data_IF_648054981297
#
_entry.id   IF_648054981297
#
_cell.length_a   1.000
_cell.length_b   1.000
_cell.length_c   1.000
_cell.angle_alpha   90.00
_cell.angle_beta   90.00
_cell.angle_gamma   90.00
#
_symmetry.space_group_name_H-M   'P 1'
#
loop_
_entity.id
_entity.type
_entity.pdbx_description
1 polymer ?
#
# COMPACT_ATOMS: atom_id res chain seq x y z
N UNK A 1 27.76 -21.87 -15.07
CA UNK A 1 27.05 -20.01 -14.05
C UNK A 1 25.51 -20.69 -13.31
N UNK A 2 25.17 -20.75 -12.52
CA UNK A 2 24.06 -21.74 -11.63
C UNK A 2 23.30 -20.05 -11.78
N UNK A 3 22.09 -20.11 -12.14
CA UNK A 3 21.56 -18.34 -12.43
C UNK A 3 20.77 -18.32 -10.80
N UNK A 4 21.66 -17.20 -10.50
CA UNK A 4 21.08 -16.49 -9.05
C UNK A 4 19.57 -16.40 -9.36
N UNK A 5 19.13 -15.88 -10.74
CA UNK A 5 18.26 -14.95 -10.91
C UNK A 5 17.13 -16.22 -10.48
N UNK A 6 16.84 -17.56 -10.67
CA UNK A 6 16.49 -18.81 -10.77
C UNK A 6 15.76 -19.24 -9.37
N UNK A 7 16.51 -19.10 -8.53
CA UNK A 7 16.29 -19.37 -6.72
C UNK A 7 15.54 -18.24 -5.97
N UNK A 8 15.59 -17.15 -6.46
CA UNK A 8 14.82 -15.50 -5.76
C UNK A 8 13.19 -15.48 -5.90
N UNK A 9 13.49 -16.05 -7.50
CA UNK A 9 11.58 -15.85 -8.23
C UNK A 9 10.61 -17.09 -7.33
N UNK A 10 11.30 -18.02 -6.43
CA UNK A 10 10.14 -18.97 -5.69
C UNK A 10 9.90 -18.03 -4.52
N UNK A 11 10.63 -17.82 -3.82
CA UNK A 11 10.82 -17.64 -2.35
C UNK A 11 10.22 -15.57 -2.22
N UNK A 12 8.52 -16.28 -1.23
CA UNK A 12 7.88 -14.47 -1.41
C UNK A 12 8.59 -13.52 -0.70
N UNK A 13 9.34 -13.72 -0.03
CA UNK A 13 9.51 -12.60 0.53
C UNK A 13 10.86 -11.88 -0.27
N UNK A 14 11.91 -12.45 -0.97
CA UNK A 14 12.65 -12.00 -1.82
C UNK A 14 11.56 -11.70 -3.35
N UNK A 15 10.73 -11.80 -3.77
CA UNK A 15 9.93 -11.40 -4.75
C UNK A 15 9.60 -10.28 -4.08
N UNK A 16 8.50 -10.24 -3.13
CA UNK A 16 8.22 -8.69 -2.40
C UNK A 16 9.07 -7.71 -2.70
N UNK A 17 10.30 -8.00 -1.77
CA UNK A 17 11.79 -7.12 -2.02
C UNK A 17 12.03 -6.91 -3.49
N UNK A 18 11.76 -7.23 -4.41
CA UNK A 18 12.29 -7.12 -5.35
C UNK A 18 11.26 -6.13 -6.57
N UNK A 19 9.91 -5.94 -5.67
CA UNK A 19 9.30 -4.91 -6.27
C UNK A 19 10.10 -3.55 -6.43
N UNK A 20 9.83 -2.92 -7.89
CA UNK A 20 10.03 -1.63 -7.90
C UNK A 20 9.23 -0.40 -7.89
N UNK A 21 8.41 -0.45 -7.42
CA UNK A 21 7.22 0.18 -7.07
C UNK A 21 6.55 0.90 -8.06
N UNK A 22 6.94 0.71 -9.26
CA UNK A 22 6.43 1.51 -10.79
C UNK A 22 5.28 1.54 -10.81
N UNK A 23 4.37 1.06 -10.11
CA UNK A 23 2.66 1.30 -9.93
C UNK A 23 2.10 0.78 -11.28
N UNK A 24 2.79 -0.08 -11.45
CA UNK A 24 2.31 -0.84 -13.22
C UNK A 24 1.28 -1.54 -13.22
N UNK A 25 1.01 -2.19 -11.89
CA UNK A 25 0.00 -3.11 -11.26
C UNK A 25 -1.66 -2.37 -11.59
N UNK A 26 -1.35 -0.76 -11.13
CA UNK A 26 -2.60 0.09 -11.12
C UNK A 26 -3.22 0.17 -12.82
N UNK A 27 -2.33 -0.23 -13.95
CA UNK A 27 -2.53 0.01 -15.04
C UNK A 27 -2.74 -0.87 -15.83
N UNK A 28 -3.81 -1.06 -16.87
CA UNK A 28 -4.00 -2.22 -17.87
C UNK A 28 -3.18 -1.87 -19.21
N UNK A 29 -1.85 -2.04 -19.28
CA UNK A 29 -1.55 -1.85 -20.37
C UNK A 29 -1.08 -3.14 -21.51
N UNK A 30 -1.41 -4.15 -20.88
CA UNK A 30 -1.79 -5.65 -21.27
C UNK A 30 -2.68 -6.20 -21.75
N UNK A 31 -3.93 -5.54 -21.85
CA UNK A 31 -5.21 -5.85 -21.64
C UNK A 31 -5.93 -6.71 -20.65
N UNK A 32 -4.77 -7.30 -19.81
CA UNK A 32 -4.84 -8.21 -18.78
C UNK A 32 -6.13 -7.88 -17.81
N UNK A 33 -6.19 -7.16 -17.71
CA UNK A 33 -7.09 -6.63 -16.43
C UNK A 33 -6.63 -5.80 -15.52
N UNK A 34 -6.76 -4.86 -14.46
CA UNK A 34 -6.49 -4.52 -12.95
C UNK A 34 -7.06 -5.45 -12.43
N UNK A 35 -6.26 -5.34 -10.63
CA UNK A 35 -6.76 -6.00 -9.43
C UNK A 35 -7.74 -5.25 -9.29
N UNK A 36 -9.42 -6.09 -9.28
CA UNK A 36 -10.39 -5.78 -8.87
C UNK A 36 -10.86 -5.14 -7.21
N UNK A 37 -10.44 -5.73 -6.36
CA UNK A 37 -9.54 -4.97 -4.64
C UNK A 37 -8.87 -3.53 -5.21
N UNK A 38 -8.66 -3.86 -6.04
CA UNK A 38 -7.78 -2.01 -6.00
C UNK A 38 -8.40 -0.85 -6.70
N UNK A 39 -9.02 -1.32 -7.31
CA UNK A 39 -10.16 -0.83 -7.95
C UNK A 39 -11.43 -0.44 -7.15
N UNK A 40 -12.01 -0.89 -6.61
CA UNK A 40 -12.62 -0.59 -5.59
C UNK A 40 -12.31 -0.22 -4.22
N UNK A 41 -11.24 -0.53 -3.73
CA UNK A 41 -10.79 0.07 -2.11
C UNK A 41 -9.86 1.33 -2.96
N UNK A 42 -9.16 2.01 -3.67
CA UNK A 42 -8.42 2.80 -4.05
C UNK A 42 -7.19 2.56 -3.69
N UNK A 43 -6.71 2.57 -2.28
CA UNK A 43 -5.71 2.68 -1.38
C UNK A 43 -4.52 1.59 -2.17
N UNK A 44 -3.59 2.11 -2.04
CA UNK A 44 -2.00 0.76 -2.49
C UNK A 44 -2.29 -0.34 -2.40
N UNK A 45 -2.67 -0.43 -1.04
CA UNK A 45 -2.54 -1.62 -0.02
C UNK A 45 -3.64 -2.90 -0.66
N UNK A 46 -4.11 -2.66 -1.58
CA UNK A 46 -5.12 -3.14 -2.51
C UNK A 46 -5.01 -3.78 -3.90
N UNK A 47 -4.27 -3.00 -4.12
CA UNK A 47 -3.11 -3.28 -5.37
C UNK A 47 -1.80 -4.62 -5.24
N UNK A 48 -1.80 -5.11 -5.93
CA UNK A 48 -0.50 -5.66 -5.26
C UNK A 48 0.83 -5.38 -5.25
N UNK A 49 0.96 -4.18 -5.62
CA UNK A 49 2.63 -3.28 -4.89
C UNK A 49 2.09 -3.52 -3.67
N UNK A 50 1.15 -3.10 -3.05
CA UNK A 50 0.88 -2.68 -1.47
C UNK A 50 1.19 -3.81 -0.83
N UNK A 51 0.27 -5.26 -1.39
CA UNK A 51 0.52 -6.11 -1.09
C UNK A 51 1.63 -6.45 -0.96
N UNK A 52 2.63 -6.90 -1.11
CA UNK A 52 4.04 -7.04 -1.45
C UNK A 52 4.53 -5.93 -0.12
N UNK A 53 4.46 -4.75 0.01
CA UNK A 53 4.94 -4.34 1.06
C UNK A 53 4.47 -4.65 2.28
N UNK A 54 3.59 -4.71 2.32
CA UNK A 54 2.50 -5.33 3.75
C UNK A 54 3.15 -7.03 3.67
N UNK A 55 3.54 -7.47 2.92
CA UNK A 55 3.99 -8.66 3.38
C UNK A 55 5.25 -8.81 4.14
N UNK A 56 6.02 -7.57 3.46
CA UNK A 56 7.30 -7.30 3.87
C UNK A 56 7.68 -6.95 5.35
N UNK A 57 6.71 -5.93 5.62
CA UNK A 57 6.59 -5.27 6.34
C UNK A 57 6.10 -6.18 7.88
N UNK A 58 5.06 -6.89 7.55
CA UNK A 58 4.87 -8.14 8.45
C UNK A 58 5.65 -9.66 8.48
N UNK A 59 6.64 -9.78 8.03
CA UNK A 59 7.74 -10.47 7.72
C UNK A 59 9.02 -9.99 9.06
N UNK A 60 9.30 -8.80 8.40
CA UNK A 60 10.21 -7.97 9.31
C UNK A 60 9.68 -7.84 10.50
N UNK A 61 8.44 -8.25 10.89
CA UNK A 61 7.57 -7.35 12.48
C UNK A 61 7.69 -5.47 12.52
N UNK A 62 7.55 -5.20 11.28
CA UNK A 62 8.07 -3.83 10.92
C UNK A 62 6.33 -3.11 11.29
N UNK A 63 5.70 -3.82 11.31
CA UNK A 63 4.17 -3.26 11.82
C UNK A 63 3.87 -4.59 12.50
N UNK A 64 2.16 -4.11 13.72
CA UNK A 64 1.43 -5.16 13.87
C UNK A 64 0.73 -5.88 12.77
N UNK A 65 -0.05 -7.05 13.37
CA UNK A 65 -1.45 -7.35 12.41
C UNK A 65 -2.18 -6.77 13.20
N UNK A 66 -3.23 -5.98 12.07
CA UNK A 66 -4.25 -5.08 12.51
C UNK A 66 -5.33 -5.38 11.50
N UNK A 67 -6.91 -5.01 11.69
CA UNK A 67 -8.10 -5.39 11.57
C UNK A 67 -7.55 -5.41 9.39
N UNK A 68 -7.34 -4.37 9.22
CA UNK A 68 -6.61 -4.08 7.85
C UNK A 68 -5.88 -5.02 6.95
N UNK A 69 -4.70 -5.63 8.16
CA UNK A 69 -4.15 -7.09 7.14
C UNK A 69 -4.91 -7.69 7.06
N UNK A 70 -6.27 -8.51 7.48
CA UNK A 70 -6.94 -9.43 7.27
C UNK A 70 -7.95 -9.05 6.17
N UNK A 71 -8.04 -7.48 6.08
CA UNK A 71 -9.11 -7.02 4.80
C UNK A 71 -8.30 -7.21 3.85
N UNK A 72 -7.17 -6.85 3.62
CA UNK A 72 -5.94 -6.62 2.66
C UNK A 72 -5.77 -8.20 2.23
N UNK A 73 -5.38 -8.76 3.40
CA UNK A 73 -4.91 -10.33 2.56
C UNK A 73 -6.72 -10.59 2.28
N UNK A 74 -7.42 -10.99 2.61
CA UNK A 74 -8.74 -11.62 2.04
C UNK A 74 -9.21 -11.30 0.57
N UNK A 75 -9.13 -9.90 0.88
CA UNK A 75 -9.81 -9.14 -0.72
C UNK A 75 -8.88 -9.56 -1.85
N UNK A 76 -7.70 -10.53 -2.03
CA UNK A 76 -7.07 -11.15 -3.07
C UNK A 76 -7.79 -12.37 -3.62
N UNK A 77 -8.30 -12.53 -4.36
CA UNK A 77 -9.19 -13.88 -5.07
C UNK A 77 -8.19 -14.68 -5.94
N UNK A 78 -6.88 -14.50 -5.53
CA UNK A 78 -5.40 -15.11 -6.64
C UNK A 78 -6.00 -15.23 -7.98
N UNK A 79 -6.67 -14.57 -8.36
CA UNK A 79 -6.62 -14.65 -10.18
C UNK A 79 -5.38 -14.52 -11.32
N UNK A 80 -4.20 -14.16 -10.83
CA UNK A 80 -3.06 -14.36 -11.12
C UNK A 80 -2.98 -13.16 -12.76
N UNK A 81 -3.78 -12.01 -12.82
CA UNK A 81 -3.98 -11.02 -13.30
C UNK A 81 -2.59 -10.15 -13.19
N UNK A 82 -2.16 -10.43 -12.03
CA UNK A 82 -1.24 -8.98 -11.50
C UNK A 82 0.30 -9.95 -11.79
N UNK A 83 0.41 -11.29 -11.74
CA UNK A 83 1.54 -12.63 -12.56
C UNK A 83 1.80 -11.93 -13.82
N UNK A 84 0.86 -11.94 -15.06
CA UNK A 84 1.11 -11.74 -16.08
C UNK A 84 1.53 -10.58 -16.24
N UNK A 85 1.25 -9.44 -15.72
CA UNK A 85 1.76 -8.22 -16.51
C UNK A 85 3.26 -7.89 -15.12
N UNK A 86 3.70 -8.26 -14.04
CA UNK A 86 5.04 -8.62 -13.33
C UNK A 86 5.41 -9.32 -14.32
N UNK A 87 5.20 -10.64 -14.58
CA UNK A 87 6.09 -11.52 -15.37
C UNK A 87 6.90 -11.05 -16.62
N UNK A 88 6.17 -10.28 -17.41
CA UNK A 88 6.20 -9.75 -18.76
C UNK A 88 7.52 -8.46 -18.62
N UNK A 89 7.27 -7.87 -17.13
CA UNK A 89 8.47 -6.88 -16.82
C UNK A 89 9.76 -6.93 -16.06
N UNK A 90 9.32 -8.25 -15.14
CA UNK A 90 10.13 -8.38 -14.17
C UNK A 90 10.69 -9.66 -13.61
N UNK A 91 9.60 -10.35 -14.79
CA UNK A 91 9.77 -11.67 -14.39
C UNK A 91 9.16 -12.45 -13.49
N UNK A 92 8.74 -11.18 -12.58
CA UNK A 92 8.17 -11.96 -11.41
C UNK A 92 6.28 -12.82 -10.91
N UNK A 93 6.36 -13.40 -10.56
CA UNK A 93 4.80 -13.85 -10.17
C UNK A 93 4.62 -13.71 -8.36
N UNK A 94 3.98 -12.15 -8.31
CA UNK A 94 2.89 -11.50 -6.78
C UNK A 94 2.14 -12.31 -6.30
N UNK A 95 1.61 -13.53 -7.23
CA UNK A 95 0.62 -14.11 -6.78
C UNK A 95 1.12 -15.13 -5.65
N UNK A 96 2.06 -15.20 -5.48
CA UNK A 96 2.63 -15.99 -4.63
C UNK A 96 3.25 -15.46 -2.78
N UNK A 97 3.55 -14.08 -3.81
CA UNK A 97 3.67 -13.12 -2.67
C UNK A 97 2.07 -13.09 -1.61
N UNK A 98 1.02 -12.97 -3.00
CA UNK A 98 -0.55 -12.93 -1.94
C UNK A 98 -0.63 -13.92 -1.19
N UNK A 99 -0.36 -15.54 -1.99
CA UNK A 99 -0.98 -16.93 -1.02
C UNK A 99 -0.07 -17.01 0.02
N UNK A 100 1.25 -16.47 0.20
CA UNK A 100 1.81 -16.40 1.75
C UNK A 100 1.73 -14.93 2.51
N UNK A 101 1.10 -14.23 2.33
CA UNK A 101 0.41 -13.00 3.02
C UNK A 101 -0.76 -13.97 3.65
N UNK A 102 -1.78 -14.52 2.76
CA UNK A 102 -2.92 -15.27 3.35
C UNK A 102 -2.88 -16.13 4.55
N UNK A 103 -1.71 -16.81 4.18
CA UNK A 103 -1.26 -18.02 5.11
C UNK A 103 -0.49 -17.62 6.25
N UNK A 104 0.13 -16.40 6.10
CA UNK A 104 0.87 -15.61 6.92
C UNK A 104 -0.35 -14.91 7.96
N UNK A 105 -1.24 -14.56 7.58
CA UNK A 105 -2.48 -13.76 8.13
C UNK A 105 -3.20 -14.74 9.00
N UNK A 106 -3.71 -15.69 8.50
CA UNK A 106 -4.31 -17.25 9.19
C UNK A 106 -3.53 -17.59 9.69
N UNK A 107 -2.45 -18.09 9.93
CA UNK A 107 -1.61 -18.70 10.59
C UNK A 107 -0.94 -18.14 12.12
N UNK A 108 -1.27 -16.85 11.72
CA UNK A 108 -0.92 -16.00 13.11
C UNK A 108 -2.22 -15.48 14.13
N UNK A 109 -3.66 -15.45 13.53
CA UNK A 109 -5.00 -15.88 13.91
C UNK A 109 -4.86 -16.86 14.83
N UNK A 110 -4.70 -18.06 13.77
CA UNK A 110 -5.08 -19.25 14.47
C UNK A 110 -3.89 -19.95 15.51
N UNK A 111 -3.33 -19.23 15.68
CA UNK A 111 -1.84 -19.13 16.71
C UNK A 111 -2.37 -18.14 18.09
N UNK A 112 -3.67 -17.71 18.11
CA UNK A 112 -4.15 -17.05 19.21
C UNK A 112 -3.21 -15.32 19.27
N UNK A 113 -2.55 -15.40 17.73
CA UNK A 113 -2.11 -13.88 17.81
C UNK A 113 -3.20 -12.53 18.19
N UNK A 114 -3.04 -11.67 18.48
CA UNK A 114 -4.29 -10.51 19.07
C UNK A 114 -4.04 -9.72 17.63
N UNK A 115 -4.90 -9.02 17.04
CA UNK A 115 -5.26 -8.09 15.91
C UNK A 115 -5.27 -6.89 16.72
N UNK A 116 -4.75 -6.14 16.31
CA UNK A 116 -4.91 -4.59 16.85
C UNK A 116 -6.06 -3.97 16.05
N UNK A 117 -6.71 -3.54 16.61
CA UNK A 117 -7.64 -1.97 15.99
C UNK A 117 -6.81 -1.03 15.51
N UNK A 118 -7.78 -0.29 14.88
CA UNK A 118 -7.14 1.19 14.31
C UNK A 118 -7.67 2.04 15.61
N UNK A 119 -6.31 2.85 16.21
CA UNK A 119 -6.18 4.00 17.43
C UNK A 119 -7.46 4.77 16.63
N UNK A 120 -8.23 5.28 18.14
CA UNK A 120 -8.62 6.28 18.05
C UNK A 120 -7.74 7.47 17.83
N UNK A 121 -8.57 8.30 17.47
CA UNK A 121 -7.01 9.62 16.47
C UNK A 121 -8.32 10.90 16.54
N UNK A 122 -8.18 11.95 17.40
CA UNK A 122 -9.01 13.28 17.04
C UNK A 122 -8.86 14.00 16.08
N UNK A 123 -7.47 13.90 15.24
CA UNK A 123 -6.89 14.20 14.04
C UNK A 123 -7.36 13.37 12.66
N UNK A 124 -7.57 12.12 12.97
CA UNK A 124 -7.87 11.12 12.08
C UNK A 124 -9.41 11.71 11.93
N UNK A 125 -10.13 11.75 12.94
CA UNK A 125 -11.57 12.00 13.19
C UNK A 125 -12.10 13.68 12.25
N UNK A 126 -11.18 14.47 12.42
CA UNK A 126 -10.98 15.92 11.68
C UNK A 126 -10.98 15.25 9.90
N UNK A 127 -9.94 14.90 9.89
CA UNK A 127 -9.29 14.04 8.56
C UNK A 127 -10.99 14.01 7.70
N UNK A 128 -11.45 12.57 8.89
CA UNK A 128 -12.42 12.11 8.39
C UNK A 128 -14.20 12.39 7.96
N UNK A 129 -14.06 13.64 8.67
CA UNK A 129 -15.01 14.65 8.24
C UNK A 129 -15.09 15.17 7.32
N UNK A 130 -14.05 15.74 6.09
CA UNK A 130 -13.33 16.97 5.19
C UNK A 130 -13.90 15.58 4.33
N UNK A 131 -13.16 14.52 3.95
CA UNK A 131 -13.14 13.57 3.08
C UNK A 131 -13.84 12.12 3.28
N UNK A 132 -15.05 11.83 4.13
CA UNK A 132 -15.45 10.76 4.52
C UNK A 132 -14.72 9.64 5.01
N UNK A 133 -15.38 8.76 5.90
CA UNK A 133 -14.79 8.05 6.52
C UNK A 133 -14.06 6.81 5.80
N UNK A 134 -14.07 6.33 4.46
CA UNK A 134 -13.89 5.72 4.14
C UNK A 134 -12.96 6.03 3.30
N UNK A 135 -12.38 7.31 2.95
CA UNK A 135 -11.06 8.00 2.27
C UNK A 135 -10.08 8.35 3.26
N UNK A 136 -10.00 8.20 4.57
CA UNK A 136 -8.68 8.44 5.75
C UNK A 136 -8.58 7.21 6.44
N UNK A 137 -7.40 7.01 6.98
CA UNK A 137 -6.93 6.15 7.79
C UNK A 137 -5.70 6.69 8.31
N UNK A 138 -5.22 6.25 9.94
CA UNK A 138 -4.03 6.23 10.06
C UNK A 138 -3.72 4.64 10.53
N UNK A 139 -4.43 3.25 9.78
CA UNK A 139 -3.85 1.90 9.98
C UNK A 139 -2.22 1.84 9.67
N UNK A 140 -1.89 1.14 10.35
CA UNK A 140 -0.39 0.75 10.30
C UNK A 140 -0.46 -0.11 8.73
N UNK A 141 -1.18 -1.03 8.70
CA UNK A 141 -1.31 -1.95 7.67
C UNK A 141 -1.40 -1.23 6.20
N UNK A 142 -2.18 0.07 5.93
CA UNK A 142 -2.11 1.06 5.10
C UNK A 142 -1.54 1.91 5.19
N UNK A 143 -0.92 2.52 5.85
CA UNK A 143 0.32 3.48 5.74
C UNK A 143 1.38 2.73 5.43
N UNK A 144 1.80 1.56 5.71
CA UNK A 144 3.49 1.18 5.53
C UNK A 144 3.31 0.42 3.74
N UNK A 145 2.31 0.72 3.15
CA UNK A 145 1.86 0.54 2.00
C UNK A 145 2.26 1.95 1.26
N UNK A 146 2.41 3.24 1.90
CA UNK A 146 2.90 4.18 0.87
C UNK A 146 4.50 4.87 1.54
N UNK A 147 5.26 4.01 2.34
CA UNK A 147 6.23 3.83 2.25
C UNK A 147 7.50 4.22 1.29
N UNK A 148 7.16 3.51 0.05
CA UNK A 148 7.56 3.79 -1.18
C UNK A 148 7.54 4.72 -1.84
N UNK A 149 8.23 5.19 -2.79
CA UNK A 149 8.05 5.83 -3.88
C UNK A 149 8.98 5.06 -4.52
N UNK A 150 9.15 5.46 -5.91
CA UNK A 150 10.09 4.88 -7.00
C UNK A 150 11.18 5.28 -6.68
N UNK A 151 12.22 6.57 -5.87
CA UNK A 151 13.22 6.41 -5.62
C UNK A 151 13.99 5.10 -4.92
N UNK A 152 15.07 5.04 -5.57
CA UNK A 152 16.38 4.51 -5.55
C UNK A 152 17.39 4.59 -4.06
N UNK A 153 16.75 6.06 -3.75
CA UNK A 153 17.94 6.58 -2.64
C UNK A 153 17.50 7.26 -1.54
N UNK A 154 16.20 7.35 -1.42
CA UNK A 154 14.94 7.46 0.17
C UNK A 154 14.95 6.48 0.80
N UNK A 155 15.61 6.19 2.06
CA UNK A 155 14.81 5.42 3.30
C UNK A 155 13.52 5.63 3.23
N UNK A 156 12.47 4.57 3.18
CA UNK A 156 11.38 4.37 4.00
C UNK A 156 10.73 5.22 4.78
N UNK A 157 9.70 6.09 4.53
CA UNK A 157 9.12 6.45 5.39
C UNK A 157 7.68 6.23 5.43
N UNK A 158 7.08 5.40 6.99
CA UNK A 158 5.44 5.74 7.04
C UNK A 158 5.04 6.38 7.67
N UNK A 159 3.63 7.13 6.74
CA UNK A 159 3.23 8.04 6.96
C UNK A 159 2.18 7.92 8.47
N UNK A 160 1.97 8.55 9.07
CA UNK A 160 0.58 8.55 10.20
C UNK A 160 -0.40 8.73 9.69
N UNK A 161 -0.61 9.58 8.40
CA UNK A 161 -2.21 9.22 7.83
C UNK A 161 -1.95 9.12 6.14
N UNK A 162 -3.15 8.49 5.55
CA UNK A 162 -3.41 8.38 4.49
C UNK A 162 -4.88 9.20 3.99
N UNK A 163 -4.96 9.97 2.66
CA UNK A 163 -6.13 10.51 2.90
C UNK A 163 -5.92 10.82 1.45
N UNK A 164 -6.99 10.50 1.15
CA UNK A 164 -8.11 10.42 -0.57
C UNK A 164 -8.81 11.61 -0.72
N UNK A 165 -8.68 12.91 -1.49
CA UNK A 165 -9.78 13.92 -1.33
C UNK A 165 -9.84 13.77 -2.78
N UNK A 166 -11.09 13.91 -2.81
CA UNK A 166 -12.29 14.00 -4.32
C UNK A 166 -12.05 15.04 -4.77
N UNK A 167 -11.86 16.25 -4.17
CA UNK A 167 -12.13 18.01 -4.67
C UNK A 167 -10.89 18.55 -4.40
N UNK A 168 -11.12 19.97 -4.79
CA UNK A 168 -9.83 20.66 -4.46
C UNK A 168 -9.61 21.51 -3.04
N UNK A 169 -11.65 21.57 -2.71
CA UNK A 169 -11.93 22.34 -1.79
C UNK A 169 -11.54 21.30 -0.27
N UNK A 170 -11.87 20.09 -0.68
CA UNK A 170 -11.35 19.31 0.47
C UNK A 170 -9.27 19.34 0.55
N UNK A 171 -8.98 19.34 -0.35
CA UNK A 171 -7.58 19.33 0.11
C UNK A 171 -7.13 20.78 0.45
N UNK A 172 -7.66 21.95 -0.03
CA UNK A 172 -8.01 22.89 0.72
C UNK A 172 -7.95 23.16 2.48
N UNK A 173 -8.92 22.06 3.01
CA UNK A 173 -9.19 22.17 4.03
C UNK A 173 -8.03 20.88 4.73
N UNK A 174 -7.92 20.34 4.02
CA UNK A 174 -6.64 19.08 4.54
C UNK A 174 -5.14 19.85 5.06
N UNK A 175 -5.21 20.85 3.87
CA UNK A 175 -3.68 21.70 3.97
C UNK A 175 -3.89 22.78 5.16
N UNK A 176 -5.46 23.59 5.67
CA UNK A 176 -5.31 24.01 6.62
C UNK A 176 -5.61 23.16 7.86
N UNK A 177 -5.63 22.52 8.05
CA UNK A 177 -6.18 21.25 9.28
C UNK A 177 -4.64 20.51 9.69
N UNK A 178 -3.73 20.30 8.72
CA UNK A 178 -2.28 20.06 8.84
C UNK A 178 -0.97 20.80 9.52
N UNK A 179 -1.57 22.03 8.67
CA UNK A 179 -1.34 23.35 9.31
C UNK A 179 -1.19 23.93 10.69
N UNK A 180 -2.67 23.85 11.12
CA UNK A 180 -3.18 24.24 12.25
C UNK A 180 -2.28 22.93 13.39
N UNK A 181 -2.20 22.04 12.76
CA UNK A 181 -1.83 20.96 13.61
C UNK A 181 -0.34 20.45 13.75
N UNK A 182 0.81 21.61 12.76
CA UNK A 182 1.76 21.22 12.51
C UNK A 182 2.26 19.31 11.97
N UNK A 183 1.00 19.03 11.32
CA UNK A 183 1.81 18.27 10.84
C UNK A 183 2.25 18.28 9.71
N UNK A 184 3.27 17.44 8.97
CA UNK A 184 3.77 17.92 7.38
C UNK A 184 3.17 16.72 6.79
N UNK A 185 3.06 17.27 5.29
CA UNK A 185 2.31 16.69 4.35
C UNK A 185 2.95 16.65 2.97
N UNK A 186 2.65 15.46 2.26
CA UNK A 186 3.15 15.34 0.90
C UNK A 186 1.99 15.25 0.05
N UNK A 187 1.28 15.44 -1.36
CA UNK A 187 0.90 14.81 -2.48
C UNK A 187 1.23 13.97 -3.29
N UNK A 188 0.94 12.97 -3.53
CA UNK A 188 1.36 11.89 -4.06
C UNK A 188 0.19 11.35 -5.43
N UNK A 189 0.74 11.18 -6.15
CA UNK A 189 -0.06 10.32 -7.56
C UNK A 189 0.02 8.99 -7.63
N UNK A 190 0.43 8.19 -8.14
CA UNK A 190 0.66 6.44 -8.40
C UNK A 190 2.37 6.35 -7.66
N UNK A 191 3.22 7.21 -7.08
CA UNK A 191 4.25 7.19 -6.15
C UNK A 191 5.45 6.81 -7.29
N UNK A 192 5.25 7.32 -8.37
CA UNK A 192 6.49 7.50 -9.14
C UNK A 192 7.59 8.19 -9.11
N UNK A 193 7.47 9.32 -8.05
CA UNK A 193 8.82 10.23 -7.74
C UNK A 193 10.00 9.29 -7.40
N UNK A 194 11.10 9.97 -7.92
CA UNK A 194 12.70 9.33 -8.75
C UNK A 194 13.39 10.12 -7.46
N UNK A 195 12.79 10.76 -6.23
CA UNK A 195 13.35 11.73 -5.61
C UNK A 195 13.39 11.43 -4.05
N UNK A 196 12.08 10.85 -3.80
CA UNK A 196 11.65 10.75 -2.19
C UNK A 196 10.74 11.67 -2.09
N UNK A 197 10.09 12.17 -3.00
CA UNK A 197 9.20 13.54 -2.64
C UNK A 197 7.76 12.81 -2.73
N UNK A 198 7.14 11.75 -2.73
CA UNK A 198 6.35 11.57 -2.73
C UNK A 198 5.47 10.64 -1.79
N UNK A 199 6.86 10.66 -0.26
CA UNK A 199 6.95 9.94 0.79
C UNK A 199 7.06 10.93 1.82
N UNK A 200 6.14 10.56 3.43
CA UNK A 200 6.84 11.37 4.19
C UNK A 200 6.02 10.60 5.73
N UNK A 201 6.37 10.62 6.88
CA UNK A 201 6.27 10.22 8.20
C UNK A 201 5.17 10.80 8.64
N UNK A 202 4.25 12.27 8.12
CA UNK A 202 3.39 12.73 8.10
C UNK A 202 2.48 12.43 7.73
N UNK A 203 1.25 13.21 6.67
CA UNK A 203 0.31 13.00 6.26
C UNK A 203 0.66 13.12 4.69
N UNK A 204 -0.20 11.86 3.76
CA UNK A 204 -0.18 11.63 2.62
C UNK A 204 -1.28 12.04 1.90
N UNK A 205 -1.30 12.75 1.00
CA UNK A 205 -2.75 13.48 0.07
C UNK A 205 -2.48 12.79 -1.06
N UNK A 206 -3.08 11.30 -1.49
CA UNK A 206 -2.80 10.71 -2.71
C UNK A 206 -4.12 11.22 -3.14
N UNK A 207 -4.05 11.34 -4.59
CA UNK A 207 -4.96 12.26 -5.64
C UNK A 207 -5.36 11.26 -6.61
N UNK A 208 -5.42 9.30 -6.18
CA UNK A 208 -5.86 8.81 -7.10
C UNK A 208 -7.27 8.44 -6.99
N UNK A 209 -8.14 8.74 -5.89
CA UNK A 209 -9.66 9.33 -6.18
C UNK A 209 -10.03 10.48 -6.65
N UNK A 210 -9.33 11.24 -7.23
CA UNK A 210 -9.66 12.62 -8.09
C UNK A 210 -9.68 12.29 -9.55
N UNK A 211 -11.12 12.28 -10.50
CA UNK A 211 -11.19 11.72 -11.71
C UNK A 211 -11.65 13.04 -12.17
N UNK A 212 -10.91 13.47 -13.88
CA UNK A 212 -11.00 14.55 -14.11
C UNK A 212 -12.08 14.41 -15.32
#
# INVERSE_FOLDING_TARGET
>A
MKNIVTQDRENPFKIARNCRHYAMCKIDFLGSGVCASGLEKHFVSFYPQGRMILYEALVENKIPVTEKCVEIAESCDLCGKCDYQCYFLNEMRPTKVMEALKANVERFIKKGGKVVPQPDDKILTEIKKIVGEDWATSDRAIAVTYSHDLSAISDPKIPDYVVMPQTREEISSLVKLFKTNNIIWTIRGNGQNLLGFAINEGAIIDLNRMTW
#
